data_IF_114107316039
#
_entry.id   IF_114107316039
#
_cell.length_a   1.000
_cell.length_b   1.000
_cell.length_c   1.000
_cell.angle_alpha   90.00
_cell.angle_beta   90.00
_cell.angle_gamma   90.00
#
_symmetry.space_group_name_H-M   'P 1'
#
loop_
_entity.id
_entity.type
_entity.pdbx_description
1 polymer ?
#
# COMPACT_ATOMS: atom_id res chain seq x y z
N UNK A 1 23.17 18.71 -38.97
CA UNK A 1 21.85 19.08 -38.30
C UNK A 1 22.42 19.61 -36.68
N UNK A 2 22.88 20.73 -36.61
CA UNK A 2 23.84 20.86 -34.99
C UNK A 2 22.53 21.50 -34.30
N UNK A 3 21.88 20.66 -33.10
CA UNK A 3 21.00 20.95 -32.28
C UNK A 3 21.23 22.38 -31.72
N UNK A 4 20.24 23.07 -31.40
CA UNK A 4 20.81 24.00 -30.35
C UNK A 4 20.76 23.32 -29.11
N UNK A 5 21.27 24.47 -28.17
CA UNK A 5 22.31 24.11 -26.60
C UNK A 5 20.38 24.16 -26.21
N UNK A 6 19.21 24.68 -26.35
CA UNK A 6 18.14 24.92 -25.88
C UNK A 6 17.19 23.43 -26.11
N UNK A 7 17.35 22.88 -27.13
CA UNK A 7 16.87 22.07 -27.70
C UNK A 7 17.43 20.30 -27.41
N UNK A 8 18.81 20.88 -27.12
CA UNK A 8 19.54 19.54 -26.55
C UNK A 8 18.93 19.23 -24.92
N UNK A 9 18.68 20.37 -24.08
CA UNK A 9 18.05 20.69 -22.94
C UNK A 9 16.60 20.20 -22.43
N UNK A 10 15.84 20.40 -24.12
CA UNK A 10 14.87 19.95 -23.88
C UNK A 10 14.48 18.21 -23.62
N UNK A 11 14.95 18.18 -25.03
CA UNK A 11 14.79 16.64 -25.24
C UNK A 11 15.75 15.89 -24.20
N UNK A 12 16.76 16.53 -23.73
CA UNK A 12 17.59 15.52 -22.31
C UNK A 12 16.20 15.58 -20.95
N UNK A 13 15.18 16.26 -21.10
CA UNK A 13 14.09 16.62 -20.35
C UNK A 13 12.72 15.96 -20.64
N UNK A 14 12.83 15.16 -21.58
CA UNK A 14 11.46 14.61 -22.23
C UNK A 14 11.38 13.41 -21.48
N UNK A 15 10.11 13.33 -20.58
CA UNK A 15 9.46 12.13 -20.70
C UNK A 15 8.67 11.33 -21.04
N UNK A 16 8.10 11.78 -22.53
CA UNK A 16 7.62 10.83 -23.24
C UNK A 16 8.79 10.80 -24.76
N UNK A 17 8.06 9.62 -25.17
CA UNK A 17 9.39 9.38 -26.83
C UNK A 17 8.12 9.33 -27.92
N UNK A 18 8.25 10.16 -28.71
CA UNK A 18 7.61 10.05 -30.58
C UNK A 18 7.43 8.55 -30.91
N UNK A 19 8.81 7.74 -30.43
CA UNK A 19 8.22 6.30 -31.04
C UNK A 19 7.63 4.97 -29.99
N UNK A 20 7.36 5.35 -28.87
CA UNK A 20 6.87 4.58 -28.06
C UNK A 20 5.60 5.07 -27.59
N UNK A 21 4.40 5.07 -28.44
CA UNK A 21 3.30 5.23 -27.34
C UNK A 21 2.76 4.96 -25.94
N UNK A 22 3.52 3.73 -25.60
CA UNK A 22 2.94 3.49 -24.03
C UNK A 22 3.65 4.81 -23.14
N UNK A 23 4.42 5.00 -23.44
CA UNK A 23 5.09 6.47 -22.84
C UNK A 23 3.77 7.81 -22.41
N UNK A 24 3.09 7.84 -23.39
CA UNK A 24 2.19 8.58 -23.43
C UNK A 24 1.02 8.52 -22.73
N UNK A 25 0.51 6.87 -23.00
CA UNK A 25 -0.08 6.16 -21.93
C UNK A 25 -0.08 6.49 -20.79
N UNK A 26 1.52 6.13 -19.96
CA UNK A 26 1.79 5.74 -18.99
C UNK A 26 2.80 6.79 -18.73
N UNK A 27 2.04 8.27 -18.51
CA UNK A 27 2.98 9.37 -18.31
C UNK A 27 3.41 9.13 -16.91
N UNK A 28 5.00 9.58 -16.63
CA UNK A 28 5.20 9.83 -15.33
C UNK A 28 4.85 10.77 -14.46
N UNK A 29 3.95 10.92 -12.97
CA UNK A 29 3.81 11.83 -12.48
C UNK A 29 5.17 12.67 -12.22
N UNK A 30 5.08 14.04 -12.12
CA UNK A 30 5.64 15.42 -11.98
C UNK A 30 5.49 15.97 -10.70
N UNK A 31 4.42 15.68 -9.88
CA UNK A 31 3.65 16.56 -8.71
C UNK A 31 4.92 15.33 -7.48
N UNK A 32 5.60 14.38 -7.67
CA UNK A 32 6.65 13.57 -6.86
C UNK A 32 7.16 14.32 -6.17
N UNK A 33 8.45 15.26 -6.69
CA UNK A 33 9.06 15.95 -5.92
C UNK A 33 8.86 17.49 -4.52
N UNK A 34 7.66 17.27 -4.91
CA UNK A 34 6.90 18.22 -3.90
C UNK A 34 6.63 17.99 -2.63
N UNK A 35 5.87 16.52 -2.97
CA UNK A 35 6.06 15.33 -1.60
C UNK A 35 6.78 14.73 -1.37
N UNK A 36 7.49 13.84 -2.11
CA UNK A 36 8.47 12.91 -1.54
C UNK A 36 9.57 13.32 -2.13
N UNK A 37 10.67 13.06 -0.87
CA UNK A 37 11.85 13.33 -1.18
C UNK A 37 12.71 12.80 -1.57
N UNK A 38 13.44 12.86 -3.18
CA UNK A 38 14.15 12.33 -4.48
C UNK A 38 13.68 11.28 -4.56
N UNK A 39 12.39 11.44 -5.07
CA UNK A 39 11.26 10.06 -5.73
C UNK A 39 12.47 9.02 -6.41
N UNK A 40 13.06 9.40 -6.95
CA UNK A 40 14.22 8.31 -8.03
C UNK A 40 15.04 7.58 -7.49
N UNK A 41 15.08 7.89 -5.41
CA UNK A 41 15.93 7.45 -4.47
C UNK A 41 15.30 6.09 -4.15
N UNK A 42 15.81 4.46 -4.73
CA UNK A 42 15.27 3.59 -4.00
C UNK A 42 15.58 3.44 -2.55
N UNK A 43 14.30 3.26 -1.52
CA UNK A 43 14.22 3.21 -0.27
C UNK A 43 14.37 1.87 0.08
N UNK A 44 15.26 1.58 1.15
CA UNK A 44 14.97 -0.26 1.26
C UNK A 44 14.58 -0.26 3.07
N UNK A 45 14.11 0.93 3.99
CA UNK A 45 13.73 0.17 5.00
C UNK A 45 12.06 0.92 5.24
N UNK A 46 11.39 1.77 4.10
CA UNK A 46 9.94 2.22 4.10
C UNK A 46 9.42 2.64 2.96
N UNK A 47 8.26 2.25 2.46
CA UNK A 47 7.52 2.46 1.15
C UNK A 47 6.88 3.69 1.54
N UNK A 48 7.26 4.76 0.67
CA UNK A 48 6.96 5.99 0.68
C UNK A 48 5.80 6.20 -0.09
N UNK A 49 4.71 6.62 0.44
CA UNK A 49 4.20 7.08 -0.86
C UNK A 49 3.10 8.72 -0.67
N UNK A 50 2.28 9.28 -1.63
CA UNK A 50 1.83 11.10 -1.66
C UNK A 50 1.38 11.22 -0.51
N UNK A 51 0.57 9.89 -0.31
CA UNK A 51 -0.19 10.54 1.20
C UNK A 51 0.96 10.15 2.67
N UNK A 52 1.43 9.51 2.60
CA UNK A 52 2.48 8.90 3.44
C UNK A 52 3.91 9.27 3.36
N UNK A 53 4.27 10.66 2.62
CA UNK A 53 6.21 10.64 2.51
C UNK A 53 7.04 9.56 3.19
N UNK A 54 6.69 9.42 4.75
CA UNK A 54 7.75 9.33 5.40
C UNK A 54 7.18 7.49 5.86
N UNK A 55 6.39 6.83 4.76
CA UNK A 55 5.70 5.64 5.38
C UNK A 55 4.57 5.84 6.59
N UNK A 56 4.07 4.25 7.00
CA UNK A 56 3.52 4.37 7.86
C UNK A 56 3.37 5.11 9.36
N UNK A 57 3.30 6.02 9.80
CA UNK A 57 3.16 6.72 11.36
C UNK A 57 3.09 5.49 12.43
N UNK A 58 4.41 6.34 13.19
CA UNK A 58 4.60 4.96 14.37
C UNK A 58 5.20 3.60 14.15
N UNK A 59 5.25 3.62 12.41
CA UNK A 59 5.64 1.97 12.11
C UNK A 59 7.44 1.76 12.55
N UNK A 60 8.04 0.74 13.43
CA UNK A 60 9.32 0.31 13.58
C UNK A 60 9.54 -0.30 12.11
N UNK A 61 10.90 -0.13 11.31
CA UNK A 61 11.56 -1.01 10.34
C UNK A 61 12.07 -1.82 11.04
N UNK A 62 12.80 -1.94 12.15
CA UNK A 62 13.96 -2.78 12.95
C UNK A 62 15.28 -3.25 11.61
N UNK A 63 15.41 -2.44 10.91
CA UNK A 63 16.38 -1.99 10.09
C UNK A 63 16.23 -2.86 9.06
N UNK A 64 14.89 -3.55 8.70
CA UNK A 64 14.86 -4.86 8.00
C UNK A 64 13.93 -3.99 6.55
N UNK A 65 14.30 -4.79 5.62
CA UNK A 65 14.09 -4.12 4.40
C UNK A 65 12.26 -4.44 4.17
N UNK A 66 11.95 -3.53 3.07
CA UNK A 66 10.21 -3.64 3.05
C UNK A 66 9.84 -4.73 2.91
N UNK A 67 10.30 -5.26 2.05
CA UNK A 67 9.70 -7.17 1.78
C UNK A 67 9.91 -7.71 3.05
N UNK A 68 11.00 -7.82 3.86
CA UNK A 68 11.49 -8.85 5.20
C UNK A 68 10.24 -8.19 6.19
N UNK A 69 9.80 -7.23 5.91
CA UNK A 69 8.90 -6.11 7.03
C UNK A 69 7.35 -6.70 6.27
N UNK A 70 7.03 -7.03 5.31
CA UNK A 70 5.74 -7.42 4.83
C UNK A 70 6.37 -8.91 5.25
N UNK A 71 6.96 -10.23 4.98
CA UNK A 71 7.55 -11.70 5.01
C UNK A 71 6.84 -11.43 6.69
N UNK A 72 7.38 -10.89 7.25
CA UNK A 72 7.55 -10.75 8.88
C UNK A 72 5.60 -11.10 9.48
N UNK A 73 5.00 -10.21 8.64
CA UNK A 73 3.50 -10.18 8.84
C UNK A 73 3.48 -11.51 9.04
N UNK A 74 2.72 -12.52 8.32
CA UNK A 74 2.69 -13.64 7.68
C UNK A 74 3.54 -14.87 8.96
N UNK A 75 4.72 -14.36 9.36
CA UNK A 75 5.61 -15.04 10.41
C UNK A 75 5.15 -15.00 11.41
N UNK A 76 4.46 -15.76 12.36
CA UNK A 76 3.32 -15.63 13.55
C UNK A 76 4.11 -15.97 14.45
N UNK A 77 5.31 -17.23 14.05
CA UNK A 77 5.98 -17.58 15.68
C UNK A 77 7.51 -17.12 15.44
N UNK A 78 7.50 -16.33 14.51
CA UNK A 78 9.19 -15.37 14.13
C UNK A 78 10.09 -16.36 14.10
N UNK A 79 9.60 -17.81 13.18
CA UNK A 79 10.70 -18.73 13.26
C UNK A 79 11.85 -18.54 11.70
N UNK A 80 10.85 -17.52 11.12
CA UNK A 80 11.39 -17.26 9.65
C UNK A 80 11.13 -17.58 8.59
N UNK A 81 10.74 -18.81 8.87
CA UNK A 81 9.41 -19.85 7.65
C UNK A 81 7.74 -19.98 7.55
N UNK A 82 7.76 -18.71 6.56
CA UNK A 82 5.83 -19.13 6.35
C UNK A 82 5.34 -20.01 5.94
N UNK A 83 5.12 -20.87 6.96
CA UNK A 83 4.34 -22.04 6.34
C UNK A 83 2.50 -21.46 6.08
N UNK A 84 2.24 -22.50 5.07
CA UNK A 84 0.53 -22.71 4.52
C UNK A 84 -0.67 -21.75 5.43
N UNK A 85 -0.16 -22.40 6.41
CA UNK A 85 -1.34 -22.54 7.73
C UNK A 85 -1.24 -21.14 8.25
N UNK A 86 -0.33 -20.31 8.03
CA UNK A 86 0.02 -19.33 9.11
C UNK A 86 -0.44 -18.16 7.64
N UNK A 87 0.19 -18.35 6.56
CA UNK A 87 -0.31 -17.84 5.24
C UNK A 87 -2.29 -17.37 5.93
N UNK A 88 -2.68 -18.85 5.35
CA UNK A 88 -3.79 -18.79 5.73
C UNK A 88 -4.82 -17.76 6.98
N UNK A 89 -4.11 -17.98 8.19
CA UNK A 89 -4.59 -17.04 9.48
C UNK A 89 -4.26 -15.79 9.31
N UNK A 90 -3.39 -15.47 8.21
CA UNK A 90 -2.68 -14.07 8.29
C UNK A 90 -3.51 -13.59 7.11
N UNK A 91 -4.40 -14.18 6.51
CA UNK A 91 -5.34 -13.31 5.47
C UNK A 91 -6.62 -13.33 6.29
N UNK A 92 -6.86 -14.54 7.07
CA UNK A 92 -8.39 -14.25 7.91
C UNK A 92 -8.30 -13.13 8.93
N UNK A 93 -7.26 -12.24 9.57
CA UNK A 93 -6.99 -11.79 10.20
C UNK A 93 -7.00 -10.01 9.26
N UNK A 94 -6.67 -9.87 8.16
CA UNK A 94 -6.77 -9.26 7.16
C UNK A 94 -8.31 -8.76 6.38
N UNK A 95 -9.02 -9.94 6.82
CA UNK A 95 -10.45 -10.06 6.17
C UNK A 95 -11.60 -9.85 7.08
N UNK A 96 -11.04 -10.38 8.28
CA UNK A 96 -11.82 -10.35 9.34
C UNK A 96 -12.19 -9.13 9.96
N UNK A 97 -11.92 -7.74 9.67
CA UNK A 97 -12.09 -6.36 9.06
C UNK A 97 -13.52 -5.94 8.56
N UNK A 98 -13.90 -6.79 7.96
CA UNK A 98 -15.25 -6.49 6.94
C UNK A 98 -16.42 -6.68 7.24
N UNK A 99 -16.53 -7.36 8.96
CA UNK A 99 -18.03 -7.31 8.63
C UNK A 99 -17.94 -7.51 10.52
N UNK A 100 -18.65 -6.37 10.98
CA UNK A 100 -19.16 -6.18 12.27
C UNK A 100 -20.21 -5.49 12.57
N UNK A 101 -21.18 -5.20 11.93
CA UNK A 101 -22.43 -4.76 12.11
C UNK A 101 -23.62 -5.03 11.78
N UNK A 102 -23.68 -6.55 11.08
CA UNK A 102 -25.15 -6.95 10.72
C UNK A 102 -25.69 -8.13 11.97
N UNK A 103 -24.85 -8.87 12.69
CA UNK A 103 -25.46 -9.75 14.06
C UNK A 103 -26.57 -9.00 14.74
N UNK A 104 -25.98 -7.66 15.00
CA UNK A 104 -26.41 -6.93 16.14
C UNK A 104 -27.63 -6.49 15.94
N UNK A 105 -28.01 -6.30 15.18
CA UNK A 105 -29.20 -5.80 14.61
C UNK A 105 -30.51 -6.19 14.59
N UNK A 106 -30.15 -8.19 14.40
CA UNK A 106 -31.17 -8.81 14.52
C UNK A 106 -31.37 -9.04 16.26
N UNK A 107 -30.69 -9.58 17.10
CA UNK A 107 -30.57 -9.55 18.60
C UNK A 107 -31.49 -8.36 18.58
N UNK A 108 -31.16 -7.45 18.49
CA UNK A 108 -32.32 -5.99 19.62
C UNK A 108 -33.88 -5.74 18.69
N UNK A 109 -33.95 -6.35 17.41
CA UNK A 109 -35.32 -6.15 16.98
C UNK A 109 -36.26 -7.76 17.27
N UNK A 110 -35.73 -8.44 18.20
CA UNK A 110 -36.87 -9.63 18.88
C UNK A 110 -37.12 -8.97 20.48
N UNK A 111 -38.33 -7.34 20.53
CA UNK A 111 -38.61 -7.22 21.62
C UNK A 111 -39.00 -8.67 22.49
N UNK A 112 -38.93 -9.11 23.75
CA UNK A 112 -39.46 -10.17 24.46
C UNK A 112 -41.28 -10.21 24.47
N UNK A 113 -41.34 -11.05 23.84
CA UNK A 113 -43.03 -11.29 23.85
C UNK A 113 -43.27 -12.86 24.47
N UNK A 114 -43.29 -12.95 25.68
CA UNK A 114 -43.81 -14.36 25.90
C UNK A 114 -43.77 -14.55 27.46
N UNK A 115 -44.66 -13.27 28.15
CA UNK A 115 -45.27 -13.68 29.78
C UNK A 115 -46.48 -13.30 29.59
N UNK A 116 -47.39 -13.50 29.82
CA UNK A 116 -48.36 -14.53 30.64
C UNK A 116 -49.52 -14.93 30.17
N UNK A 117 -49.89 -16.43 29.88
CA UNK A 117 -50.78 -16.83 30.10
C UNK A 117 -51.16 -17.79 31.57
N UNK A 118 -51.65 -17.20 32.65
CA UNK A 118 -52.35 -18.15 33.43
C UNK A 118 -53.95 -18.37 32.34
#
# INVERSE_FOLDING_TARGET
MKLMPTEIKKDSLAGEAPNAPVTYERSVRDDLDDKIPKPYMARGLQAPDIEYPHGTPGHKHHGWSVLQQHVAFFDQDDNGIVYPWETYIGKKQMIFFIIPDHIFTLHLLFPKRMKERK
#
